data_IF_729016151719
#
_entry.id   IF_729016151719
#
_cell.length_a   1.000
_cell.length_b   1.000
_cell.length_c   1.000
_cell.angle_alpha   90.00
_cell.angle_beta   90.00
_cell.angle_gamma   90.00
#
_symmetry.space_group_name_H-M   'P 1'
#
loop_
_entity.id
_entity.type
_entity.pdbx_description
1 polymer ?
#
# COMPACT_ATOMS: atom_id res chain seq x y z
N UNK A 1 -18.65 14.13 -20.72
CA UNK A 1 -17.83 13.69 -21.36
C UNK A 1 -16.38 14.45 -21.66
N UNK A 2 -15.90 16.00 -21.84
CA UNK A 2 -15.19 16.35 -21.93
C UNK A 2 -14.28 16.15 -20.82
N UNK A 3 -15.17 16.28 -19.76
CA UNK A 3 -14.21 16.16 -17.91
C UNK A 3 -13.77 14.40 -18.22
N UNK A 4 -13.53 13.80 -18.83
CA UNK A 4 -13.27 12.25 -18.88
C UNK A 4 -12.39 12.20 -19.74
N UNK A 5 -12.29 13.34 -20.89
CA UNK A 5 -11.40 13.19 -21.72
C UNK A 5 -10.06 14.29 -21.60
N UNK A 6 -10.22 15.10 -20.32
CA UNK A 6 -9.85 15.93 -20.00
C UNK A 6 -8.35 14.72 -18.75
N UNK A 7 -9.03 14.11 -18.17
CA UNK A 7 -8.57 13.62 -17.00
C UNK A 7 -7.20 12.50 -17.92
N UNK A 8 -7.87 11.65 -18.90
CA UNK A 8 -7.29 11.12 -19.76
C UNK A 8 -5.79 11.45 -20.73
N UNK A 9 -6.31 12.42 -21.07
CA UNK A 9 -4.88 13.29 -21.25
C UNK A 9 -4.37 13.81 -20.45
N UNK A 10 -4.49 14.45 -19.05
CA UNK A 10 -3.82 14.76 -17.86
C UNK A 10 -2.98 13.47 -17.13
N UNK A 11 -3.54 12.76 -17.00
CA UNK A 11 -2.30 11.32 -16.21
C UNK A 11 -1.35 11.06 -16.91
N UNK A 12 -0.37 11.16 -15.80
CA UNK A 12 1.12 10.77 -16.45
C UNK A 12 1.48 9.20 -16.47
N UNK A 13 0.27 8.64 -15.36
CA UNK A 13 0.19 7.25 -15.64
C UNK A 13 -0.01 6.52 -16.81
N UNK A 14 -0.70 7.43 -18.04
CA UNK A 14 -1.18 6.70 -18.85
C UNK A 14 -0.71 6.74 -20.23
N UNK A 15 0.08 7.86 -19.91
CA UNK A 15 0.60 8.59 -21.82
C UNK A 15 0.61 8.28 -22.87
N UNK A 16 -0.14 7.05 -22.54
CA UNK A 16 0.30 5.64 -24.23
C UNK A 16 -0.78 5.32 -24.05
N UNK A 17 -2.08 5.38 -23.49
CA UNK A 17 -3.48 5.39 -23.85
C UNK A 17 -4.16 6.78 -24.42
N UNK A 18 -4.31 6.72 -25.68
CA UNK A 18 -5.56 6.88 -26.68
C UNK A 18 -6.79 6.65 -26.33
N UNK A 19 -7.71 7.63 -26.75
CA UNK A 19 -9.45 6.90 -26.82
C UNK A 19 -9.84 7.57 -27.63
N UNK A 20 -10.75 7.01 -28.62
CA UNK A 20 -12.08 7.72 -29.30
C UNK A 20 -13.21 7.45 -28.15
N UNK A 21 -14.25 8.21 -29.35
CA UNK A 21 -15.48 8.23 -29.21
C UNK A 21 -16.21 7.34 -30.59
N UNK A 22 -16.53 5.87 -30.74
CA UNK A 22 -17.17 5.46 -31.54
C UNK A 22 -18.68 6.08 -31.90
N UNK A 23 -19.12 5.77 -32.89
CA UNK A 23 -20.66 6.10 -33.37
C UNK A 23 -21.46 5.85 -32.59
N UNK A 24 -21.56 5.33 -31.67
CA UNK A 24 -22.63 4.63 -30.41
C UNK A 24 -22.32 5.76 -29.47
N UNK A 25 -21.42 6.80 -29.24
CA UNK A 25 -21.20 7.03 -28.07
C UNK A 25 -20.39 6.55 -26.81
N UNK A 26 -19.68 4.76 -27.08
CA UNK A 26 -19.07 4.50 -26.81
C UNK A 26 -17.41 4.84 -26.46
N UNK A 27 -16.71 4.66 -25.47
CA UNK A 27 -15.21 5.44 -25.38
C UNK A 27 -14.43 3.99 -25.68
N UNK A 28 -13.73 4.11 -26.85
CA UNK A 28 -12.88 3.22 -27.10
C UNK A 28 -11.15 3.48 -26.48
N UNK A 29 -11.12 2.62 -25.68
CA UNK A 29 -9.42 2.55 -25.30
C UNK A 29 -8.25 2.03 -26.41
N UNK A 30 -7.65 2.76 -27.02
CA UNK A 30 -6.61 2.73 -27.86
C UNK A 30 -4.95 2.55 -27.12
N UNK A 31 -4.79 1.18 -26.44
CA UNK A 31 -3.89 0.69 -26.04
C UNK A 31 -2.42 1.00 -26.70
N UNK A 32 -2.07 1.42 -27.65
CA UNK A 32 -1.57 0.91 -28.54
C UNK A 32 -0.50 -0.22 -28.95
N UNK A 33 0.64 -0.46 -29.34
CA UNK A 33 1.03 -1.60 -29.76
C UNK A 33 1.83 -2.15 -28.96
N UNK A 34 1.63 -1.86 -27.85
CA UNK A 34 2.37 -2.42 -26.17
C UNK A 34 1.40 -2.67 -25.23
N UNK A 35 -0.04 -3.08 -25.72
CA UNK A 35 -1.15 -3.13 -25.03
C UNK A 35 -0.99 -4.56 -24.16
N UNK A 36 -0.10 -5.13 -23.99
CA UNK A 36 0.37 -5.97 -23.14
C UNK A 36 0.21 -5.78 -21.54
N UNK A 37 0.92 -4.75 -21.12
CA UNK A 37 0.98 -4.10 -20.12
C UNK A 37 0.21 -3.42 -19.26
N UNK A 38 -0.68 -2.90 -20.09
CA UNK A 38 -2.33 -1.96 -20.19
C UNK A 38 -3.45 -2.60 -20.13
N UNK A 39 -3.84 -3.99 -20.67
CA UNK A 39 -4.51 -4.60 -20.55
C UNK A 39 -5.80 -5.04 -19.73
N UNK A 40 -5.00 -4.62 -18.35
CA UNK A 40 -5.67 -5.05 -17.17
C UNK A 40 -5.42 -3.83 -16.52
N UNK A 41 -5.55 -2.61 -16.72
CA UNK A 41 -4.93 -1.45 -16.35
C UNK A 41 -6.67 -0.88 -15.78
N UNK A 42 -6.45 -0.64 -14.00
CA UNK A 42 -7.17 -0.22 -13.58
C UNK A 42 -7.14 1.47 -13.24
N UNK A 43 -8.05 2.17 -13.68
CA UNK A 43 -8.22 3.36 -13.71
C UNK A 43 -9.04 4.31 -12.73
N UNK A 44 -8.30 4.35 -11.95
CA UNK A 44 -9.55 4.75 -10.38
C UNK A 44 -10.28 6.30 -10.57
N UNK A 45 -9.88 6.86 -11.52
CA UNK A 45 -10.93 8.79 -12.25
C UNK A 45 -11.88 8.29 -12.77
N UNK A 46 -11.43 6.61 -13.65
CA UNK A 46 -12.86 6.28 -14.56
C UNK A 46 -13.55 5.52 -13.77
N UNK A 47 -13.08 4.69 -12.98
CA UNK A 47 -14.11 3.79 -11.74
C UNK A 47 -14.95 4.69 -10.92
N UNK A 48 -14.06 5.74 -10.60
CA UNK A 48 -15.02 6.61 -9.26
C UNK A 48 -14.72 8.15 -9.64
N UNK A 49 -15.86 8.26 -10.90
CA UNK A 49 -15.94 9.35 -11.22
C UNK A 49 -16.30 10.85 -10.10
N UNK A 50 -17.21 9.70 -9.10
CA UNK A 50 -17.78 10.96 -8.09
C UNK A 50 -16.97 11.25 -7.42
N UNK A 51 -15.54 10.81 -7.07
CA UNK A 51 -14.26 11.36 -6.50
C UNK A 51 -13.46 12.65 -7.27
N UNK A 52 -14.09 12.80 -8.26
CA UNK A 52 -13.02 13.97 -9.02
C UNK A 52 -13.76 15.12 -8.76
N UNK A 53 -12.54 16.51 -8.50
CA UNK A 53 -13.18 17.64 -8.58
C UNK A 53 -13.67 18.21 -9.34
N UNK A 54 -13.78 19.72 -9.27
CA UNK A 54 -14.25 20.25 -10.86
C UNK A 54 -14.01 20.61 -12.01
N UNK A 55 -12.14 20.52 -11.62
CA UNK A 55 -11.34 20.50 -12.58
C UNK A 55 -11.47 19.32 -13.28
N UNK A 56 -11.76 17.93 -12.74
CA UNK A 56 -11.77 16.56 -12.98
C UNK A 56 -10.42 16.01 -12.41
N UNK A 57 -10.26 16.59 -11.50
CA UNK A 57 -8.85 15.61 -10.42
C UNK A 57 -9.08 14.84 -9.94
N UNK A 58 -8.90 13.74 -9.52
CA UNK A 58 -9.16 12.55 -9.04
C UNK A 58 -8.38 12.84 -7.28
N UNK A 59 -9.63 12.71 -6.71
CA UNK A 59 -9.47 13.69 -5.39
C UNK A 59 -8.87 12.71 -3.69
N UNK A 60 -9.09 11.03 -4.63
CA UNK A 60 -8.64 10.58 -3.65
C UNK A 60 -9.78 9.45 -2.21
N UNK A 61 -9.79 8.84 -1.91
CA UNK A 61 -10.21 8.43 -1.01
C UNK A 61 -10.37 8.75 0.70
N UNK A 62 -11.49 8.54 1.16
CA UNK A 62 -11.45 9.28 3.01
C UNK A 62 -11.11 7.88 3.57
N UNK A 63 -11.36 6.94 3.31
CA UNK A 63 -10.68 5.76 3.94
C UNK A 63 -10.52 4.57 3.10
N UNK A 64 -9.26 3.95 3.03
CA UNK A 64 -8.91 2.59 3.00
C UNK A 64 -8.38 1.35 4.36
N UNK A 65 -9.50 0.09 4.56
CA UNK A 65 -9.26 -0.68 4.90
C UNK A 65 -9.00 -1.53 4.11
N UNK A 66 -8.03 -2.71 4.38
CA UNK A 66 -7.82 -4.09 3.47
C UNK A 66 -6.52 -5.02 3.85
N UNK A 67 -6.73 -6.17 3.56
CA UNK A 67 -5.65 -7.40 3.71
C UNK A 67 -5.17 -7.89 2.44
N UNK A 68 -4.07 -6.10 2.44
CA UNK A 68 -3.67 -7.00 0.66
C UNK A 68 -2.82 -8.03 0.72
N UNK A 69 -2.43 -8.82 -0.50
CA UNK A 69 -1.57 -9.91 -0.87
C UNK A 69 -0.30 -9.99 -0.26
N UNK A 70 -0.23 -11.25 0.21
CA UNK A 70 1.59 -11.30 0.42
C UNK A 70 2.42 -11.96 -0.17
N UNK A 71 3.44 -11.47 -1.01
CA UNK A 71 4.17 -12.44 -1.90
C UNK A 71 5.23 -11.20 -2.30
N UNK A 72 6.48 -12.02 -3.07
CA UNK A 72 7.43 -11.54 -3.54
C UNK A 72 6.86 -11.57 -5.32
N UNK A 73 7.44 -10.56 -5.93
CA UNK A 73 7.36 -10.20 -7.31
C UNK A 73 8.12 -11.18 -7.88
N UNK A 74 8.56 -12.27 -8.67
CA UNK A 74 9.90 -12.79 -9.58
C UNK A 74 8.95 -12.64 -11.03
N UNK A 75 10.41 -12.76 -11.72
CA UNK A 75 10.29 -13.36 -13.27
C UNK A 75 9.63 -14.69 -13.51
N UNK A 76 10.16 -15.50 -12.45
CA UNK A 76 9.85 -16.86 -12.32
C UNK A 76 9.31 -17.38 -11.52
N UNK A 77 7.98 -18.19 -11.23
CA UNK A 77 7.99 -19.16 -10.41
C UNK A 77 8.66 -19.61 -9.26
N UNK A 78 9.51 -19.38 -8.53
CA UNK A 78 10.67 -20.41 -8.15
C UNK A 78 9.97 -20.88 -6.94
N UNK A 79 8.64 -20.51 -5.86
CA UNK A 79 8.47 -21.37 -4.77
C UNK A 79 6.91 -20.81 -4.54
N UNK A 80 6.20 -21.58 -3.63
CA UNK A 80 4.72 -21.43 -3.26
C UNK A 80 4.47 -19.96 -2.69
N UNK A 81 5.44 -19.04 -2.82
CA UNK A 81 5.28 -17.57 -2.18
C UNK A 81 5.63 -16.53 -3.06
N UNK A 82 6.17 -16.57 -4.41
CA UNK A 82 5.90 -15.86 -5.04
C UNK A 82 5.45 -15.96 -6.53
N UNK A 83 5.28 -14.65 -6.86
CA UNK A 83 3.87 -14.30 -8.13
C UNK A 83 4.45 -13.85 -8.95
N UNK A 84 4.87 -14.47 -10.16
CA UNK A 84 5.37 -14.49 -11.63
C UNK A 84 4.50 -13.10 -12.32
N UNK A 85 5.32 -12.61 -12.43
CA UNK A 85 5.10 -11.02 -13.67
C UNK A 85 5.66 -11.13 -14.65
N UNK A 86 5.19 -10.79 -15.59
CA UNK A 86 6.09 -10.23 -16.91
C UNK A 86 6.91 -9.32 -16.53
N UNK A 87 8.32 -9.55 -17.53
CA UNK A 87 9.34 -8.84 -17.14
C UNK A 87 9.08 -7.06 -16.79
N UNK A 88 8.44 -6.83 -18.28
CA UNK A 88 7.91 -5.11 -18.59
C UNK A 88 7.86 -4.81 -17.56
N UNK A 89 6.22 -5.67 -16.75
CA UNK A 89 5.66 -5.00 -15.46
C UNK A 89 6.64 -5.18 -14.34
N UNK A 90 7.15 -6.11 -14.16
CA UNK A 90 8.48 -5.69 -13.12
C UNK A 90 9.12 -4.75 -13.19
N UNK A 91 9.41 -4.82 -14.36
CA UNK A 91 10.50 -3.47 -14.56
C UNK A 91 9.57 -1.80 -14.62
N UNK A 92 8.42 -2.02 -14.56
CA UNK A 92 7.42 -0.58 -14.59
C UNK A 92 7.71 -0.20 -12.73
N UNK A 93 7.28 -1.48 -12.12
CA UNK A 93 7.43 -1.46 -10.85
C UNK A 93 8.38 -0.87 -9.93
N UNK A 94 9.40 -1.43 -10.39
CA UNK A 94 10.95 -0.65 -10.04
C UNK A 94 11.17 0.63 -10.24
N UNK A 95 11.11 0.91 -11.91
CA UNK A 95 10.39 2.07 -11.87
C UNK A 95 10.07 3.27 -11.60
N UNK A 96 8.96 2.81 -11.13
CA UNK A 96 7.77 3.68 -10.71
C UNK A 96 7.81 4.61 -9.29
N UNK A 97 8.00 5.94 -9.32
CA UNK A 97 7.73 6.79 -8.28
C UNK A 97 7.33 6.25 -7.21
N UNK A 98 5.50 5.72 -7.80
CA UNK A 98 4.82 5.35 -6.43
C UNK A 98 5.22 4.47 -5.32
N UNK A 99 5.94 3.45 -5.94
CA UNK A 99 6.47 2.10 -4.90
C UNK A 99 7.84 2.55 -4.83
N UNK A 100 8.47 3.47 -4.54
CA UNK A 100 10.04 4.11 -4.60
C UNK A 100 10.52 3.26 -3.03
N UNK A 101 9.37 3.49 -1.95
CA UNK A 101 9.50 3.51 -0.94
C UNK A 101 9.37 1.66 -0.60
N UNK A 102 8.45 1.49 -1.21
CA UNK A 102 9.17 -0.35 -1.47
C UNK A 102 10.18 -1.27 -1.70
N UNK A 103 10.97 -0.68 -2.28
CA UNK A 103 12.11 -0.94 -3.02
C UNK A 103 13.46 -0.84 -1.92
N UNK A 104 13.68 -2.34 -1.20
CA UNK A 104 14.64 -3.01 -0.14
C UNK A 104 14.47 -4.28 -0.68
N UNK A 105 15.61 -4.68 -1.75
CA UNK A 105 15.53 -6.02 -1.92
C UNK A 105 14.93 -6.71 -2.80
N UNK A 106 13.79 -7.75 -2.68
CA UNK A 106 12.89 -8.59 -3.72
C UNK A 106 11.81 -7.64 -3.49
N UNK A 107 10.85 -7.41 -4.51
CA UNK A 107 9.49 -6.62 -4.43
C UNK A 107 8.62 -7.19 -3.56
N UNK A 108 8.04 -6.75 -2.74
CA UNK A 108 7.08 -7.60 -1.71
C UNK A 108 5.82 -6.59 -1.91
N UNK A 109 4.72 -7.17 -2.21
CA UNK A 109 3.22 -6.58 -2.74
C UNK A 109 2.99 -6.17 -1.61
N UNK A 110 2.74 -6.45 -0.22
CA UNK A 110 2.14 -5.72 0.60
C UNK A 110 2.68 -4.24 0.61
N UNK A 111 4.45 -4.27 0.64
CA UNK A 111 4.85 -2.82 1.03
C UNK A 111 4.51 -2.05 -0.42
N UNK A 112 4.00 -2.56 -1.58
CA UNK A 112 3.55 -1.89 -2.87
C UNK A 112 2.13 -1.83 -2.59
N UNK A 113 1.52 -2.37 -1.96
CA UNK A 113 0.08 -1.40 -1.12
C UNK A 113 0.12 -0.92 -0.01
N UNK A 114 1.07 -0.79 0.37
CA UNK A 114 1.12 0.23 1.50
C UNK A 114 1.38 1.79 0.66
N UNK A 115 2.61 1.99 -0.27
CA UNK A 115 2.39 2.65 -1.37
C UNK A 115 1.25 3.36 -2.06
N UNK A 116 0.71 2.48 -2.56
CA UNK A 116 -0.24 2.54 -3.21
C UNK A 116 -1.41 3.17 -2.65
N UNK A 117 -2.09 2.54 -1.29
CA UNK A 117 -3.08 2.88 -0.43
C UNK A 117 -2.70 4.40 -0.50
N UNK A 118 -1.77 5.03 0.70
CA UNK A 118 -1.41 6.63 0.62
C UNK A 118 -1.68 7.29 -0.22
N UNK A 119 -1.06 6.64 -1.68
CA UNK A 119 -1.27 7.44 -3.35
C UNK A 119 -2.42 7.66 -3.29
N UNK A 120 -3.68 7.21 -3.03
CA UNK A 120 -5.06 6.91 -3.49
C UNK A 120 -5.80 7.73 -2.44
N UNK A 121 -5.37 7.53 -1.01
CA UNK A 121 -6.07 8.36 0.00
C UNK A 121 -5.64 10.14 -0.55
N UNK A 122 -6.98 11.11 -0.30
CA UNK A 122 -6.64 12.54 0.09
C UNK A 122 -6.12 13.02 1.37
N UNK A 123 -5.88 13.68 1.47
CA UNK A 123 -5.12 14.52 2.31
C UNK A 123 -6.39 14.10 3.66
N UNK A 124 -5.78 14.32 5.03
CA UNK A 124 -6.43 13.97 6.07
C UNK A 124 -7.17 11.94 6.15
N UNK A 125 -7.22 11.36 4.94
CA UNK A 125 -7.82 10.15 4.44
C UNK A 125 -7.06 9.07 5.71
N UNK A 126 -7.78 8.00 6.21
CA UNK A 126 -7.39 7.17 6.72
C UNK A 126 -7.00 5.60 6.16
N UNK A 127 -6.08 5.15 6.15
CA UNK A 127 -5.59 3.92 6.11
C UNK A 127 -5.34 2.50 7.20
N UNK A 128 -6.01 1.29 7.02
CA UNK A 128 -5.87 0.60 7.76
C UNK A 128 -5.77 -0.63 7.39
N UNK A 129 -4.65 -1.29 7.40
CA UNK A 129 -4.08 -2.94 6.98
C UNK A 129 -3.88 -3.99 7.78
N UNK A 130 -3.82 -4.81 7.43
CA UNK A 130 -3.57 -6.07 7.69
C UNK A 130 -2.12 -6.95 7.27
N UNK A 131 -0.94 -6.67 7.56
CA UNK A 131 0.10 -7.15 6.56
C UNK A 131 0.89 -8.24 8.02
N UNK A 132 2.19 -9.00 6.96
CA UNK A 132 3.01 -9.29 7.87
C UNK A 132 3.69 -8.84 9.17
N UNK A 133 4.07 -9.35 10.14
CA UNK A 133 4.45 -8.24 11.66
C UNK A 133 6.22 -8.49 11.13
N UNK A 134 6.62 -9.22 10.15
CA UNK A 134 7.84 -8.52 9.75
C UNK A 134 8.03 -7.05 9.46
N UNK A 135 6.69 -6.06 8.92
CA UNK A 135 6.77 -4.93 8.83
C UNK A 135 7.71 -4.37 9.68
N UNK A 136 7.35 -4.65 11.33
CA UNK A 136 8.08 -4.05 12.45
C UNK A 136 9.01 -4.28 12.66
N UNK A 137 10.04 -5.38 12.39
CA UNK A 137 11.55 -5.15 12.65
C UNK A 137 12.46 -5.71 11.54
N UNK A 138 12.00 -6.43 10.33
CA UNK A 138 13.03 -6.90 9.33
C UNK A 138 13.56 -5.51 8.63
N UNK A 139 15.00 -6.05 8.58
CA UNK A 139 15.81 -4.69 7.68
C UNK A 139 15.52 -4.87 5.97
N UNK A 140 14.81 -5.51 5.34
CA UNK A 140 14.11 -5.28 4.03
C UNK A 140 12.89 -4.51 4.56
N UNK A 141 12.36 -4.31 5.57
CA UNK A 141 11.49 -3.34 5.45
C UNK A 141 11.69 -1.72 5.86
N UNK A 142 13.11 -1.66 6.32
CA UNK A 142 13.52 -0.10 6.74
C UNK A 142 12.81 1.37 6.06
N UNK A 143 13.08 0.91 4.65
CA UNK A 143 12.56 2.12 3.66
C UNK A 143 10.88 2.18 4.09
N UNK A 144 10.09 1.42 4.19
CA UNK A 144 8.61 1.46 4.14
C UNK A 144 8.05 2.01 5.71
N UNK A 145 9.23 1.34 6.35
CA UNK A 145 8.87 2.01 7.69
C UNK A 145 9.26 3.63 7.97
N UNK A 146 10.28 3.85 7.02
CA UNK A 146 10.90 5.24 7.45
C UNK A 146 9.56 5.76 6.51
N UNK A 147 9.11 5.58 5.26
CA UNK A 147 7.87 6.54 4.28
C UNK A 147 6.77 6.44 5.72
N UNK A 148 6.26 5.45 6.64
CA UNK A 148 4.98 5.83 6.86
C UNK A 148 5.63 6.83 7.76
N UNK A 149 6.65 6.34 9.13
CA UNK A 149 6.77 7.26 10.04
C UNK A 149 7.23 8.97 9.44
N UNK A 150 7.66 8.80 8.04
CA UNK A 150 7.91 10.60 7.83
C UNK A 150 6.68 11.37 7.05
N UNK A 151 5.97 10.27 6.59
CA UNK A 151 4.91 10.64 5.40
C UNK A 151 3.29 10.62 5.95
N UNK A 152 3.41 10.10 7.16
CA UNK A 152 1.72 9.48 7.36
C UNK A 152 1.99 9.83 9.17
N UNK A 153 0.53 10.53 10.01
CA UNK A 153 0.49 10.31 11.11
C UNK A 153 0.01 8.53 11.31
N UNK A 154 1.15 7.56 11.72
CA UNK A 154 0.71 6.53 12.69
C UNK A 154 -0.18 6.73 13.43
N UNK A 155 -1.46 5.87 13.85
CA UNK A 155 -2.30 6.44 14.99
C UNK A 155 -2.61 5.11 15.60
N UNK A 156 -2.08 3.89 15.00
CA UNK A 156 -1.99 2.83 16.10
C UNK A 156 -1.27 1.26 15.25
N UNK A 157 -0.46 0.75 16.19
CA UNK A 157 -0.05 -0.99 15.45
C UNK A 157 -0.94 -1.86 16.49
N UNK A 158 -1.53 -2.30 15.93
CA UNK A 158 -2.20 -3.76 16.74
C UNK A 158 -1.26 -5.16 16.57
N UNK A 159 -0.60 -5.66 17.20
CA UNK A 159 0.68 -7.03 16.89
C UNK A 159 0.16 -8.07 16.86
N UNK A 160 0.09 -9.17 16.12
CA UNK A 160 0.07 -10.60 16.85
C UNK A 160 0.65 -11.56 15.94
N UNK A 161 1.87 -11.74 17.07
CA UNK A 161 2.95 -12.13 17.15
C UNK A 161 3.04 -14.12 16.83
N UNK A 162 1.82 -14.59 17.44
CA UNK A 162 1.18 -15.83 18.19
C UNK A 162 1.05 -16.54 16.25
N UNK A 163 1.60 -17.49 16.08
CA UNK A 163 1.53 -18.29 14.65
C UNK A 163 2.43 -19.86 14.89
N UNK A 164 2.50 -20.22 15.73
CA UNK A 164 2.29 -21.39 16.30
C UNK A 164 1.37 -22.41 16.54
N UNK A 165 0.72 -21.66 17.91
CA UNK A 165 -0.72 -22.33 18.16
C UNK A 165 -2.03 -21.85 17.18
N UNK A 166 -2.35 -22.77 16.31
CA UNK A 166 -3.37 -22.83 15.54
C UNK A 166 -4.85 -21.91 15.59
N UNK A 167 -4.85 -22.21 16.98
CA UNK A 167 -6.12 -21.78 17.79
C UNK A 167 -6.68 -20.22 17.77
N UNK A 168 -4.89 -19.49 17.77
CA UNK A 168 -4.55 -18.34 18.43
C UNK A 168 -4.62 -17.71 17.38
N UNK A 169 -4.11 -17.64 16.07
CA UNK A 169 -3.16 -17.38 14.64
C UNK A 169 -4.65 -16.73 14.22
N UNK A 170 -4.46 -14.92 13.56
CA UNK A 170 -4.86 -14.34 12.97
C UNK A 170 -6.25 -15.42 12.15
N UNK A 171 -5.12 -15.77 11.25
CA UNK A 171 -5.28 -16.58 9.95
C UNK A 171 -5.15 -18.13 10.37
N UNK A 172 -6.28 -18.81 10.83
CA UNK A 172 -5.85 -20.26 10.87
C UNK A 172 -5.26 -21.23 9.88
N UNK A 173 -4.95 -20.98 8.49
CA UNK A 173 -4.62 -21.58 7.65
C UNK A 173 -3.32 -21.32 7.56
N UNK A 174 -2.54 -20.24 8.24
CA UNK A 174 -1.74 -19.75 7.75
C UNK A 174 -0.84 -19.03 8.62
N UNK A 175 0.59 -20.25 8.80
CA UNK A 175 1.71 -20.17 9.70
C UNK A 175 1.97 -18.87 9.76
N UNK A 176 1.54 -18.00 10.26
CA UNK A 176 2.29 -15.92 10.17
C UNK A 176 1.59 -15.31 10.78
N UNK A 177 2.58 -14.55 11.44
CA UNK A 177 2.65 -13.35 12.49
C UNK A 177 1.84 -12.64 11.40
N UNK A 178 1.35 -11.37 12.32
CA UNK A 178 0.79 -10.08 11.63
C UNK A 178 0.54 -9.28 12.17
N UNK A 179 0.38 -7.78 12.09
CA UNK A 179 0.53 -6.51 12.19
C UNK A 179 -0.87 -5.67 11.90
N UNK A 180 -1.42 -5.32 12.10
CA UNK A 180 -2.52 -4.27 11.52
C UNK A 180 -1.77 -2.62 11.92
N UNK A 181 -1.67 -1.66 10.93
CA UNK A 181 -1.07 -0.75 10.66
C UNK A 181 -1.90 0.87 10.48
N UNK A 182 -2.99 1.25 11.91
CA UNK A 182 -3.72 1.91 11.43
C UNK A 182 -3.35 4.18 10.90
N UNK A 183 -2.85 4.88 9.75
CA UNK A 183 -2.73 5.79 9.36
C UNK A 183 -3.61 6.43 9.48
N UNK A 184 -3.13 7.88 9.23
CA UNK A 184 -3.57 9.02 8.67
C UNK A 184 -3.12 9.89 7.61
N UNK A 185 -3.41 9.89 6.46
CA UNK A 185 -2.48 10.91 5.28
C UNK A 185 -2.02 12.33 5.77
N UNK A 186 -1.32 12.23 7.03
CA UNK A 186 -1.13 13.57 7.22
C UNK A 186 0.66 13.39 7.94
N UNK A 187 1.05 14.92 7.33
CA UNK A 187 2.55 14.62 8.41
C UNK A 187 2.56 15.17 9.79
N UNK A 188 2.89 14.53 10.48
CA UNK A 188 3.09 14.58 12.25
C UNK A 188 4.55 15.26 12.68
N UNK A 189 5.08 16.05 13.62
CA UNK A 189 6.34 16.48 14.03
C UNK A 189 6.98 14.70 14.44
N UNK A 190 8.20 14.28 14.08
CA UNK A 190 9.10 13.13 14.62
C UNK A 190 8.98 12.71 15.80
N UNK A 191 8.48 13.61 16.62
CA UNK A 191 8.11 13.63 18.89
C UNK A 191 6.38 12.91 19.17
N UNK A 192 5.73 12.90 17.59
CA UNK A 192 4.47 12.21 17.64
C UNK A 192 4.19 11.10 18.62
N UNK A 193 3.83 10.74 19.41
CA UNK A 193 3.61 9.22 19.81
C UNK A 193 2.72 8.72 19.39
N UNK A 194 2.39 7.40 18.91
CA UNK A 194 1.33 6.24 18.40
C UNK A 194 1.69 5.25 19.23
N UNK A 195 0.05 4.51 19.79
CA UNK A 195 0.14 2.95 20.77
C UNK A 195 0.85 2.09 19.59
N UNK A 196 1.41 1.36 20.21
CA UNK A 196 1.67 -0.13 20.33
C UNK A 196 1.03 -0.91 21.13
N UNK A 197 0.42 -2.32 20.62
CA UNK A 197 0.12 -3.20 21.56
C UNK A 197 0.03 -4.93 21.22
N UNK A 198 0.11 -5.50 21.85
CA UNK A 198 0.66 -6.67 21.93
C UNK A 198 -0.27 -8.15 22.12
N UNK A 199 -1.17 -8.45 21.16
CA UNK A 199 -2.05 -9.35 21.59
C UNK A 199 -1.55 -10.50 21.44
N UNK A 200 -1.74 -11.89 22.48
CA UNK A 200 -1.17 -13.24 22.33
C UNK A 200 -2.65 -14.27 22.18
N UNK A 201 -3.81 -13.52 21.25
CA UNK A 201 -4.34 -14.24 20.94
C UNK A 201 -4.76 -13.54 19.52
N UNK A 202 -6.05 -14.02 19.11
CA UNK A 202 -6.22 -13.67 17.31
C UNK A 202 -7.29 -12.57 17.83
N UNK A 203 -7.11 -11.90 18.54
CA UNK A 203 -8.63 -10.46 18.56
C UNK A 203 -8.02 -9.64 19.10
N UNK A 204 -8.23 -8.33 19.22
CA UNK A 204 -7.99 -7.17 19.28
C UNK A 204 -8.72 -7.29 21.05
N UNK A 205 -7.51 -7.53 21.75
CA UNK A 205 -8.21 -7.06 23.26
C UNK A 205 -7.66 -5.08 24.23
N UNK A 206 -8.79 -4.84 24.32
CA UNK A 206 -8.42 -3.41 24.34
C UNK A 206 -7.82 -3.10 26.07
N UNK A 207 -8.03 -4.50 26.95
CA UNK A 207 -7.59 -4.54 28.22
C UNK A 207 -5.79 -4.85 28.24
N UNK A 208 -5.51 -5.28 26.71
CA UNK A 208 -3.77 -5.17 26.36
C UNK A 208 -3.01 -3.92 27.27
N UNK A 209 -2.44 -3.76 27.53
CA UNK A 209 -1.15 -2.48 27.58
C UNK A 209 -1.24 -1.98 26.20
N UNK A 210 -1.23 -0.60 26.58
CA UNK A 210 -0.95 0.13 25.19
C UNK A 210 0.30 0.82 25.00
N UNK A 211 2.00 0.52 24.63
CA UNK A 211 3.16 1.09 24.58
C UNK A 211 3.00 2.57 23.36
N UNK A 212 3.39 3.92 24.62
CA UNK A 212 3.39 4.49 23.55
C UNK A 212 4.92 5.03 23.29
N UNK A 213 4.97 5.21 21.51
CA UNK A 213 6.43 5.61 20.97
C UNK A 213 6.64 6.31 20.25
N UNK A 214 7.55 7.25 19.70
CA UNK A 214 7.33 8.15 18.64
C UNK A 214 8.60 8.02 17.49
N UNK A 215 8.72 8.33 16.32
CA UNK A 215 9.72 8.07 15.19
C UNK A 215 11.14 8.23 15.95
N UNK A 216 11.11 9.74 16.83
CA UNK A 216 12.42 10.10 17.65
C UNK A 216 12.79 8.77 18.36
N UNK A 217 11.89 8.26 18.97
CA UNK A 217 12.54 7.34 20.20
C UNK A 217 12.94 5.91 19.60
N UNK A 218 12.13 5.79 18.22
CA UNK A 218 12.58 4.34 17.65
C UNK A 218 14.09 4.79 16.34
N UNK A 219 14.02 5.99 16.45
CA UNK A 219 15.71 6.46 15.70
C UNK A 219 16.96 6.39 16.46
N UNK A 220 16.53 6.73 17.86
CA UNK A 220 17.29 6.51 19.07
C UNK A 220 17.87 5.29 19.87
N UNK A 221 16.74 3.99 18.95
CA UNK A 221 17.30 2.70 19.17
C UNK A 221 17.96 2.75 18.24
N UNK A 222 17.07 2.48 17.08
CA UNK A 222 17.55 2.21 15.98
C UNK A 222 17.75 2.53 14.62
N UNK A 223 18.62 3.49 14.55
CA UNK A 223 18.49 4.40 13.43
C UNK A 223 18.58 3.86 11.86
N UNK A 224 19.15 2.49 12.07
CA UNK A 224 19.49 2.04 10.70
C UNK A 224 18.63 1.14 10.18
N UNK A 225 17.70 0.42 10.71
CA UNK A 225 16.84 -0.01 10.67
C UNK A 225 15.30 0.22 10.58
N UNK A 226 15.35 1.01 11.62
CA UNK A 226 13.99 1.73 12.40
C UNK A 226 12.89 0.63 12.62
N UNK A 227 13.71 -0.17 13.88
CA UNK A 227 13.21 -1.63 14.14
C UNK A 227 11.51 -0.44 15.04
N UNK A 228 10.58 -0.96 15.49
CA UNK A 228 9.10 -0.75 16.16
C UNK A 228 8.94 -1.43 17.29
#
# INVERSE_FOLDING_TARGET
WNRKNKLLNEQTLYNQISFSVNKNMEIVFDYGSDSSIYRDAFEWAIEFPELLDEKGVFTGFDCIIGNPPYGLLNKKQNQNTSISVAPELLDYYKTSKVYEWAKGGVLNIYRMFICRCFSLLKNDGHCCLIFPLAFMGDATNSKIRQFVMENTQVDFIEAFPERDIESKRVFKEVKMSVCILGATKRKVPSSYKFSVRIHRDKYVDDNNEAMFISYDEIKAIDNKYLSI
#
